data_IF_332727457507
#
_entry.id   IF_332727457507
#
_cell.length_a   1.000
_cell.length_b   1.000
_cell.length_c   1.000
_cell.angle_alpha   90.00
_cell.angle_beta   90.00
_cell.angle_gamma   90.00
#
_symmetry.space_group_name_H-M   'P 1'
#
loop_
_entity.id
_entity.type
_entity.pdbx_description
1 polymer ?
#
# COMPACT_ATOMS: atom_id res chain seq x y z
N UNK A 1 3.33 19.26 -15.34
CA UNK A 1 3.81 19.26 -14.37
C UNK A 1 5.16 18.41 -14.23
N UNK A 2 6.36 18.65 -14.09
CA UNK A 2 7.52 17.53 -14.13
C UNK A 2 7.51 17.15 -12.95
N UNK A 3 7.05 18.19 -11.60
CA UNK A 3 6.81 17.99 -10.17
C UNK A 3 5.87 17.00 -9.88
N UNK A 4 4.89 17.10 -10.93
CA UNK A 4 3.51 16.42 -10.20
C UNK A 4 3.94 14.60 -11.01
N UNK A 5 3.90 14.34 -12.26
CA UNK A 5 5.15 13.47 -12.73
C UNK A 5 5.77 12.50 -11.61
N UNK A 6 6.62 13.44 -10.76
CA UNK A 6 8.13 12.61 -10.21
C UNK A 6 7.36 12.59 -8.64
N UNK A 7 6.71 13.02 -8.24
CA UNK A 7 5.84 12.87 -6.93
C UNK A 7 5.10 11.51 -7.18
N UNK A 8 4.26 11.58 -8.16
CA UNK A 8 3.03 10.07 -8.26
C UNK A 8 4.50 8.69 -8.52
N UNK A 9 5.46 9.50 -9.84
CA UNK A 9 6.11 8.21 -9.66
C UNK A 9 7.25 7.48 -8.19
N UNK A 10 7.51 8.72 -7.18
CA UNK A 10 8.14 8.48 -6.10
C UNK A 10 6.92 7.67 -5.11
N UNK A 11 5.78 8.45 -4.80
CA UNK A 11 4.68 7.69 -4.19
C UNK A 11 4.17 6.04 -4.69
N UNK A 12 4.58 5.61 -6.13
CA UNK A 12 4.30 4.41 -6.37
C UNK A 12 5.33 3.44 -5.88
N UNK A 13 6.80 4.23 -5.57
CA UNK A 13 7.55 2.86 -4.49
C UNK A 13 7.73 3.04 -3.60
N UNK A 14 6.96 4.13 -2.49
CA UNK A 14 6.48 4.30 -1.02
C UNK A 14 6.55 2.92 -0.25
N UNK A 15 5.68 1.98 -0.86
CA UNK A 15 4.99 0.61 -0.30
C UNK A 15 6.82 -0.22 0.02
N UNK A 16 7.35 -0.58 -0.36
CA UNK A 16 8.65 -0.40 -0.10
C UNK A 16 9.57 -0.52 1.13
N UNK A 17 9.59 0.70 1.53
CA UNK A 17 10.04 0.89 2.73
C UNK A 17 9.24 0.09 4.41
N UNK A 18 7.66 -0.08 4.26
CA UNK A 18 6.84 -0.56 4.81
C UNK A 18 7.38 -2.12 5.29
N UNK A 19 7.44 -2.86 4.18
CA UNK A 19 7.41 -3.62 4.10
C UNK A 19 8.74 -4.38 5.31
N UNK A 20 9.97 -3.27 5.64
CA UNK A 20 10.61 -4.05 6.10
C UNK A 20 10.41 -3.79 7.61
N UNK A 21 9.10 -3.12 7.88
CA UNK A 21 8.77 -3.11 9.28
C UNK A 21 7.67 -4.43 10.13
N UNK A 22 7.79 -5.00 9.11
CA UNK A 22 7.55 -7.05 9.32
C UNK A 22 8.25 -7.95 9.47
N UNK A 23 9.85 -6.94 8.95
CA UNK A 23 10.81 -7.98 9.10
C UNK A 23 10.96 -8.68 10.15
N UNK A 24 10.60 -8.11 11.07
CA UNK A 24 10.77 -9.15 13.00
C UNK A 24 9.56 -10.26 13.05
N UNK A 25 8.94 -9.69 12.11
CA UNK A 25 7.67 -11.39 12.48
C UNK A 25 8.13 -12.44 11.42
N UNK A 26 9.36 -12.27 10.21
CA UNK A 26 9.54 -13.47 9.52
C UNK A 26 10.85 -13.91 10.28
N UNK A 27 9.99 -15.30 10.34
CA UNK A 27 11.13 -16.17 10.95
C UNK A 27 12.22 -16.48 10.34
N UNK A 28 12.56 -16.01 9.25
CA UNK A 28 13.41 -16.49 8.12
C UNK A 28 13.63 -15.29 7.11
N UNK A 29 15.11 -14.76 7.64
CA UNK A 29 15.33 -13.68 6.02
C UNK A 29 15.51 -13.74 5.22
N UNK A 30 15.59 -15.07 4.89
CA UNK A 30 15.40 -14.98 3.28
C UNK A 30 14.56 -15.18 2.55
N UNK A 31 14.05 -15.72 3.40
CA UNK A 31 12.17 -15.71 3.06
C UNK A 31 11.67 -14.64 2.29
N UNK A 32 11.60 -13.56 3.54
CA UNK A 32 11.32 -12.28 3.56
C UNK A 32 12.25 -12.01 1.92
N UNK A 33 13.83 -11.92 1.91
CA UNK A 33 14.08 -11.47 0.82
C UNK A 33 13.88 -11.93 -0.91
N UNK A 34 13.71 -13.53 -0.96
CA UNK A 34 12.89 -13.71 -1.73
C UNK A 34 11.26 -13.50 -2.15
N UNK A 35 10.48 -13.13 -1.26
CA UNK A 35 9.41 -12.83 -1.15
C UNK A 35 9.03 -11.23 -1.67
N UNK A 36 9.81 -10.43 -1.55
CA UNK A 36 10.45 -9.03 -2.09
C UNK A 36 10.61 -8.82 -3.43
N UNK A 37 11.79 -9.57 -3.72
CA UNK A 37 12.42 -9.58 -4.94
C UNK A 37 11.29 -10.30 -5.84
N UNK A 38 10.62 -11.42 -5.65
CA UNK A 38 9.65 -11.74 -6.39
C UNK A 38 8.38 -10.69 -6.68
N UNK A 39 8.18 -10.28 -5.49
CA UNK A 39 6.90 -9.16 -5.86
C UNK A 39 7.43 -8.15 -6.52
N UNK A 40 8.68 -7.38 -6.54
CA UNK A 40 9.39 -6.48 -7.24
C UNK A 40 8.93 -6.71 -8.57
N UNK A 41 9.69 -8.08 -9.26
CA UNK A 41 9.12 -8.72 -10.62
C UNK A 41 7.97 -8.83 -10.98
N UNK A 42 7.03 -9.07 -10.63
CA UNK A 42 5.86 -8.96 -10.37
C UNK A 42 4.78 -7.19 -10.47
N UNK A 43 5.39 -6.83 -9.61
CA UNK A 43 4.33 -5.60 -9.53
C UNK A 43 5.35 -4.99 -10.99
N UNK A 44 6.82 -5.03 -11.29
CA UNK A 44 7.08 -4.26 -12.69
C UNK A 44 6.51 -4.62 -13.88
N UNK A 45 6.05 -6.03 -13.70
CA UNK A 45 5.31 -6.65 -15.33
C UNK A 45 3.85 -6.06 -15.02
N UNK A 46 3.14 -6.00 -13.73
CA UNK A 46 1.56 -5.32 -13.45
C UNK A 46 2.00 -4.25 -14.08
N UNK A 47 2.69 -3.23 -13.43
CA UNK A 47 2.75 -2.30 -13.93
C UNK A 47 2.98 -1.50 -15.57
N UNK A 48 3.63 -2.32 -16.55
CA UNK A 48 3.61 -1.74 -17.76
C UNK A 48 2.81 -2.65 -18.33
N UNK A 49 2.20 -3.99 -18.23
CA UNK A 49 0.62 -4.46 -18.83
C UNK A 49 -0.11 -3.59 -18.71
N UNK A 50 -0.53 -2.78 -17.05
CA UNK A 50 -1.62 -2.08 -17.08
C UNK A 50 -1.57 -0.54 -17.64
N UNK A 51 -0.43 -0.04 -18.25
CA UNK A 51 -0.04 0.76 -18.73
C UNK A 51 -0.44 0.75 -20.19
N UNK A 52 0.04 -0.55 -21.03
CA UNK A 52 0.17 -1.07 -22.08
C UNK A 52 -1.51 -0.88 -22.59
N UNK A 53 -2.08 -2.00 -21.69
CA UNK A 53 -3.47 -2.25 -21.95
C UNK A 53 -4.28 -0.90 -22.01
N UNK A 54 -4.20 0.61 -21.41
CA UNK A 54 -4.48 1.89 -20.92
C UNK A 54 -4.32 2.34 -22.20
N UNK A 55 -3.13 2.73 -22.47
CA UNK A 55 -2.39 3.31 -24.08
C UNK A 55 -3.12 2.40 -25.02
N UNK A 56 -3.34 1.06 -25.36
CA UNK A 56 -4.06 0.46 -26.51
C UNK A 56 -5.63 0.99 -26.39
N UNK A 57 -6.39 1.76 -25.68
CA UNK A 57 -8.08 1.85 -25.79
C UNK A 57 -8.08 3.40 -25.58
N UNK A 58 -6.93 4.09 -24.75
CA UNK A 58 -7.06 5.54 -24.83
C UNK A 58 -7.18 6.20 -25.27
N UNK A 59 -7.89 7.54 -25.39
CA UNK A 59 -7.96 8.95 -26.20
C UNK A 59 -7.08 9.95 -25.04
N UNK A 60 -6.69 10.73 -25.39
CA UNK A 60 -5.79 12.09 -24.77
C UNK A 60 -6.47 12.74 -23.98
N UNK A 61 -8.21 12.39 -24.01
CA UNK A 61 -8.74 13.82 -23.39
C UNK A 61 -9.59 12.67 -22.30
N UNK A 62 -9.60 11.73 -21.96
CA UNK A 62 -10.37 10.41 -21.50
C UNK A 62 -9.33 9.82 -19.76
N UNK A 63 -8.26 10.64 -20.43
CA UNK A 63 -7.58 10.21 -18.75
C UNK A 63 -8.34 10.88 -17.60
N UNK A 64 -8.71 10.03 -16.94
CA UNK A 64 -9.24 10.94 -15.12
C UNK A 64 -9.62 9.63 -14.21
N UNK A 65 -9.61 9.76 -12.80
CA UNK A 65 -9.71 9.36 -11.60
C UNK A 65 -10.59 8.15 -12.49
N UNK A 66 -9.60 6.64 -11.86
CA UNK A 66 -10.76 5.49 -11.78
C UNK A 66 -10.42 4.88 -13.36
N UNK A 67 -10.07 5.76 -14.55
CA UNK A 67 -10.29 5.58 -15.98
C UNK A 67 -9.93 3.78 -16.30
N UNK A 68 -8.83 3.28 -15.38
CA UNK A 68 -8.34 1.88 -15.27
C UNK A 68 -10.25 1.34 -15.45
N UNK A 69 -11.04 1.11 -15.17
CA UNK A 69 -12.17 0.57 -14.70
C UNK A 69 -12.76 0.71 -16.54
N UNK A 70 -13.14 1.81 -16.93
CA UNK A 70 -13.51 1.81 -18.16
C UNK A 70 -12.39 1.15 -19.09
N UNK A 71 -11.45 1.62 -19.03
CA UNK A 71 -10.44 0.98 -20.05
C UNK A 71 -10.47 -0.44 -19.66
N UNK A 72 -10.54 -1.55 -18.71
CA UNK A 72 -10.81 -2.46 -18.93
C UNK A 72 -11.93 -3.06 -19.80
N UNK A 73 -12.93 -2.37 -19.34
CA UNK A 73 -14.04 -2.73 -19.73
C UNK A 73 -13.91 -2.68 -21.23
N UNK A 74 -13.88 -1.92 -21.64
CA UNK A 74 -13.59 -1.96 -23.20
C UNK A 74 -12.66 -2.83 -23.69
N UNK A 75 -11.51 -3.57 -22.70
CA UNK A 75 -11.20 -4.31 -24.09
C UNK A 75 -11.49 -5.59 -23.29
N UNK A 76 -12.42 -6.07 -22.48
CA UNK A 76 -12.60 -7.64 -22.30
C UNK A 76 -14.33 -6.93 -21.47
N UNK A 77 -15.36 -6.49 -22.54
CA UNK A 77 -17.10 -6.16 -22.37
C UNK A 77 -17.62 -6.92 -21.24
N UNK A 78 -17.83 -6.03 -20.04
CA UNK A 78 -18.81 -6.51 -18.60
C UNK A 78 -17.80 -6.66 -17.29
N UNK A 79 -16.54 -6.84 -18.33
CA UNK A 79 -15.09 -6.77 -16.52
C UNK A 79 -15.30 -5.41 -15.76
N UNK A 80 -15.88 -4.84 -16.49
CA UNK A 80 -15.85 -3.19 -15.59
C UNK A 80 -15.95 -3.13 -14.04
N UNK A 81 -17.37 -3.84 -13.84
CA UNK A 81 -17.84 -3.51 -12.39
C UNK A 81 -16.78 -4.55 -11.58
N UNK A 82 -16.77 -5.91 -11.45
CA UNK A 82 -15.52 -6.69 -10.99
C UNK A 82 -13.77 -6.05 -10.71
N UNK A 83 -13.80 -5.75 -11.93
CA UNK A 83 -12.40 -4.53 -11.59
C UNK A 83 -12.42 -3.28 -11.03
N UNK A 84 -13.49 -2.66 -10.92
CA UNK A 84 -14.33 -1.69 -9.79
C UNK A 84 -14.18 -2.53 -8.50
N UNK A 85 -14.81 -3.44 -8.28
CA UNK A 85 -14.97 -3.93 -6.73
C UNK A 85 -13.75 -4.27 -6.58
N UNK A 86 -12.49 -4.95 -7.16
CA UNK A 86 -11.61 -5.16 -6.89
C UNK A 86 -10.52 -4.19 -6.19
N UNK A 87 -10.69 -3.20 -7.25
CA UNK A 87 -10.00 -2.25 -6.83
C UNK A 87 -10.52 -0.96 -5.15
N UNK A 88 -11.41 -1.38 -5.36
CA UNK A 88 -12.08 -0.86 -3.75
C UNK A 88 -11.18 -1.68 -2.52
N UNK A 89 -11.50 -2.62 -3.06
CA UNK A 89 -10.92 -3.97 -2.22
C UNK A 89 -9.55 -3.85 -1.55
N UNK A 90 -8.52 -3.72 -2.94
CA UNK A 90 -7.20 -3.37 -2.81
C UNK A 90 -6.98 -1.79 -1.66
N UNK A 91 -8.01 -1.21 -2.17
CA UNK A 91 -7.58 0.36 -1.27
C UNK A 91 -7.75 0.25 0.23
N UNK A 92 -8.57 -0.37 0.64
CA UNK A 92 -9.14 -1.16 1.93
C UNK A 92 -7.91 -2.08 2.06
N UNK A 93 -7.46 -2.56 1.71
CA UNK A 93 -6.69 -3.60 2.14
C UNK A 93 -5.01 -2.98 2.37
N UNK A 94 -4.79 -1.85 1.56
CA UNK A 94 -3.84 -1.03 1.25
C UNK A 94 -3.60 0.10 2.67
N UNK A 95 -5.03 0.31 3.64
CA UNK A 95 -5.28 1.33 4.33
C UNK A 95 -5.24 -0.19 5.43
N UNK A 96 -5.24 -1.49 5.86
CA UNK A 96 -5.31 -2.28 6.88
C UNK A 96 -3.45 -2.66 6.62
N UNK A 97 -2.72 -2.80 5.50
CA UNK A 97 -1.35 -2.60 5.91
C UNK A 97 -0.61 -1.52 6.25
N UNK A 98 -1.06 -0.42 5.51
CA UNK A 98 -0.47 0.58 5.96
C UNK A 98 -0.14 0.70 8.13
N UNK A 99 -1.94 0.76 7.92
CA UNK A 99 -1.91 0.21 9.75
C UNK A 99 -1.30 -0.06 10.64
N UNK A 100 -0.87 -1.42 10.34
CA UNK A 100 -0.18 -2.65 10.69
C UNK A 100 1.09 -2.15 10.31
N UNK A 101 1.99 -1.36 9.73
CA UNK A 101 3.42 -1.29 9.09
C UNK A 101 3.66 -0.33 9.83
N UNK A 102 2.38 0.90 10.22
CA UNK A 102 3.64 2.14 10.61
C UNK A 102 3.26 2.24 12.30
N UNK A 103 2.10 0.85 12.31
CA UNK A 103 1.93 0.98 14.02
C UNK A 103 3.25 0.34 14.67
N UNK A 104 3.68 -0.55 13.89
CA UNK A 104 4.71 -1.06 14.34
C UNK A 104 6.28 -0.67 13.97
N UNK A 105 6.20 0.63 13.59
CA UNK A 105 7.47 1.12 13.60
C UNK A 105 7.48 2.26 14.97
N UNK A 106 6.31 2.79 15.03
CA UNK A 106 5.82 3.44 16.06
C UNK A 106 5.98 2.57 17.29
N UNK A 107 5.69 1.48 17.15
CA UNK A 107 5.86 0.58 18.56
C UNK A 107 7.80 0.30 18.69
N UNK A 108 8.56 0.28 17.52
CA UNK A 108 10.01 -0.08 17.52
C UNK A 108 10.28 0.73 17.90
N UNK A 109 10.41 2.15 18.00
CA UNK A 109 10.42 3.65 18.54
C UNK A 109 10.33 3.58 19.86
N UNK A 110 9.08 3.47 20.28
CA UNK A 110 8.49 3.12 21.32
C UNK A 110 10.08 2.12 22.44
N UNK A 111 10.19 1.07 22.14
CA UNK A 111 11.23 0.38 22.26
C UNK A 111 12.40 0.56 22.47
N UNK A 112 13.08 1.30 21.94
CA UNK A 112 14.11 2.14 21.50
C UNK A 112 14.36 3.34 22.85
N UNK A 113 13.07 3.41 23.11
CA UNK A 113 13.13 5.01 24.09
C UNK A 113 12.99 6.30 23.50
N UNK A 114 12.80 5.93 21.79
CA UNK A 114 12.48 7.48 21.52
C UNK A 114 10.86 7.88 21.27
N UNK A 115 9.82 7.11 21.73
CA UNK A 115 8.37 7.37 22.56
C UNK A 115 8.18 7.02 23.62
N UNK A 116 7.05 7.28 24.17
CA UNK A 116 6.60 7.09 25.73
C UNK A 116 6.24 5.12 25.36
N UNK A 117 6.84 4.82 26.84
CA UNK A 117 6.68 3.36 26.97
C UNK A 117 5.39 3.25 27.02
N UNK A 118 4.27 3.82 27.06
CA UNK A 118 2.96 3.37 27.07
C UNK A 118 2.26 2.46 25.84
N UNK A 119 3.41 3.30 24.48
CA UNK A 119 2.94 2.80 23.59
C UNK A 119 3.82 1.23 23.11
N UNK A 120 4.35 0.88 24.30
CA UNK A 120 5.24 -0.46 24.06
C UNK A 120 4.18 -1.97 24.30
N UNK A 121 2.98 -1.34 24.90
CA UNK A 121 1.98 -2.36 25.06
C UNK A 121 1.26 -3.13 24.17
N UNK A 122 1.64 -4.26 24.13
CA UNK A 122 0.82 -5.28 23.42
C UNK A 122 -0.05 -6.10 23.85
N UNK A 123 -1.04 -6.89 22.95
CA UNK A 123 -2.46 -7.47 23.35
C UNK A 123 -1.30 -9.10 23.43
N UNK A 124 -1.99 -10.50 24.40
CA UNK A 124 -1.77 -11.76 24.18
C UNK A 124 -1.27 -12.10 22.88
N UNK A 125 -1.59 -11.43 21.75
CA UNK A 125 -1.61 -12.29 19.88
C UNK A 125 -0.40 -11.39 19.89
N UNK A 126 0.15 -10.26 20.17
CA UNK A 126 1.93 -9.23 19.84
C UNK A 126 1.21 -8.47 19.52
N UNK A 127 0.37 -8.05 19.40
CA UNK A 127 -0.68 -6.69 18.72
C UNK A 127 -0.13 -5.59 19.34
N UNK A 128 0.50 -4.49 18.88
CA UNK A 128 0.79 -3.56 19.83
C UNK A 128 -0.09 -2.15 19.47
N UNK A 129 -1.62 -2.80 20.20
CA UNK A 129 -2.85 -2.14 20.42
C UNK A 129 -2.91 -0.67 20.22
N UNK A 130 -1.92 -0.30 21.28
CA UNK A 130 -1.82 1.26 22.00
C UNK A 130 -1.06 2.03 20.42
N UNK A 131 -0.07 1.54 19.75
CA UNK A 131 0.37 2.25 18.73
C UNK A 131 -0.96 2.09 17.55
N UNK A 132 -1.50 0.75 17.75
CA UNK A 132 -2.69 1.18 16.58
C UNK A 132 -3.76 2.19 16.80
N UNK A 133 -4.22 2.46 18.30
CA UNK A 133 -5.08 3.45 18.57
C UNK A 133 -4.21 4.70 18.10
N UNK A 134 -2.85 4.86 18.70
CA UNK A 134 -2.29 6.50 17.93
C UNK A 134 -2.45 6.84 16.70
N UNK A 135 -2.24 5.81 16.17
CA UNK A 135 -2.21 5.83 14.38
C UNK A 135 -3.63 5.77 13.82
N UNK A 136 -4.33 5.41 14.45
CA UNK A 136 -5.64 5.24 13.79
C UNK A 136 -6.25 6.87 14.37
N UNK A 137 -5.83 7.50 15.63
CA UNK A 137 -6.64 8.85 15.84
C UNK A 137 -5.76 9.83 14.83
N UNK A 138 -4.91 9.61 14.47
CA UNK A 138 -3.77 10.59 13.91
C UNK A 138 -3.96 10.26 12.35
N UNK A 139 -4.88 9.33 11.97
CA UNK A 139 -4.79 9.14 10.45
C UNK A 139 -6.31 9.70 10.09
N UNK A 140 -7.31 9.49 11.04
CA UNK A 140 -8.58 9.93 10.89
C UNK A 140 -9.24 11.30 11.69
N UNK A 141 -8.27 11.68 12.85
CA UNK A 141 -8.52 13.10 13.26
C UNK A 141 -7.65 14.48 12.70
N UNK A 142 -6.92 13.68 11.84
CA UNK A 142 -6.19 14.93 11.44
C UNK A 142 -6.94 15.02 9.69
N UNK A 143 -7.69 14.30 9.53
CA UNK A 143 -8.44 14.03 7.93
C UNK A 143 -9.40 14.92 7.69
N UNK A 144 -10.18 16.26 8.72
CA UNK A 144 -10.57 17.42 9.13
C UNK A 144 -10.06 18.58 9.33
#
# INVERSE_FOLDING_TARGET
DYSLLGSSLLWLYTGWTSLGSLAGETKNSRVLLHGMSSACGVDAVVYFMTLAAALSVAKRDEWADGYFVTCFDRIIPGIGPYFGAAVVLTALTLLISAMICYSRGLWGMAEMGWAPRIITRQLPTGAPHVSVLVHALVAFGLVW
#
